data_IF_499180329962
#
_entry.id   IF_499180329962
#
_cell.length_a   1.000
_cell.length_b   1.000
_cell.length_c   1.000
_cell.angle_alpha   90.00
_cell.angle_beta   90.00
_cell.angle_gamma   90.00
#
_symmetry.space_group_name_H-M   'P 1'
#
loop_
_entity.id
_entity.type
_entity.pdbx_description
1 polymer ?
#
# COMPACT_ATOMS: atom_id res chain seq x y z
N UNK A 1 -0.38 -26.20 -18.40
CA UNK A 1 -0.20 -25.30 -16.92
C UNK A 1 1.09 -23.98 -17.62
N UNK A 2 0.01 -23.29 -18.56
CA UNK A 2 0.97 -22.25 -18.92
C UNK A 2 0.38 -21.07 -18.11
N UNK A 3 -0.28 -20.58 -16.97
CA UNK A 3 -0.40 -19.36 -16.33
C UNK A 3 0.79 -18.61 -15.14
N UNK A 4 1.71 -19.63 -15.01
CA UNK A 4 1.89 -19.39 -13.60
C UNK A 4 3.50 -18.70 -13.34
N UNK A 5 4.66 -18.43 -14.27
CA UNK A 5 5.67 -17.67 -14.20
C UNK A 5 5.76 -16.14 -13.82
N UNK A 6 4.78 -15.12 -14.61
CA UNK A 6 4.17 -14.47 -14.56
C UNK A 6 4.20 -13.46 -13.15
N UNK A 7 3.21 -14.54 -12.92
CA UNK A 7 2.66 -14.32 -11.52
C UNK A 7 3.53 -14.22 -10.11
N UNK A 8 4.11 -15.10 -10.03
CA UNK A 8 5.72 -15.55 -9.07
C UNK A 8 6.36 -14.14 -9.39
N UNK A 9 6.72 -13.92 -10.37
CA UNK A 9 7.97 -12.67 -10.57
C UNK A 9 6.65 -11.09 -9.95
N UNK A 10 5.89 -11.30 -10.24
CA UNK A 10 5.15 -10.03 -9.82
C UNK A 10 5.15 -10.28 -8.12
N UNK A 11 4.76 -11.16 -7.68
CA UNK A 11 4.62 -11.44 -6.35
C UNK A 11 5.71 -10.97 -5.59
N UNK A 12 6.73 -11.61 -6.23
CA UNK A 12 8.40 -11.41 -5.57
C UNK A 12 8.71 -10.13 -6.03
N UNK A 13 8.48 -9.53 -7.25
CA UNK A 13 8.61 -7.82 -7.18
C UNK A 13 8.10 -7.18 -5.67
N UNK A 14 6.47 -7.65 -5.89
CA UNK A 14 5.76 -6.54 -4.69
C UNK A 14 6.47 -6.89 -3.34
N UNK A 15 7.19 -8.02 -2.75
CA UNK A 15 7.40 -8.49 -1.55
C UNK A 15 8.99 -7.70 -1.74
N UNK A 16 9.88 -7.76 -2.65
CA UNK A 16 10.47 -6.93 -2.32
C UNK A 16 10.55 -5.36 -2.35
N UNK A 17 9.54 -4.78 -3.12
CA UNK A 17 9.60 -3.61 -2.86
C UNK A 17 8.91 -3.31 -1.29
N UNK A 18 7.75 -3.75 -1.10
CA UNK A 18 7.54 -3.77 0.34
C UNK A 18 8.51 -3.98 1.47
N UNK A 19 9.33 -4.94 1.47
CA UNK A 19 10.37 -4.95 2.19
C UNK A 19 11.56 -3.72 2.34
N UNK A 20 11.75 -3.15 1.14
CA UNK A 20 12.76 -2.38 1.28
C UNK A 20 12.09 -0.69 1.46
N UNK A 21 10.42 -0.56 1.25
CA UNK A 21 10.29 0.61 1.97
C UNK A 21 10.68 0.96 3.34
N UNK A 22 10.69 2.33 3.65
CA UNK A 22 10.98 2.70 5.18
C UNK A 22 10.66 4.22 5.10
N UNK A 23 9.03 3.92 5.40
CA UNK A 23 8.84 5.66 5.30
C UNK A 23 7.53 6.11 5.70
N UNK A 24 7.01 7.07 6.61
CA UNK A 24 6.39 7.49 7.05
C UNK A 24 4.74 7.48 6.54
N UNK A 25 4.92 7.48 5.12
CA UNK A 25 3.25 7.68 4.54
C UNK A 25 3.32 6.23 3.46
N UNK A 26 4.22 5.99 4.15
CA UNK A 26 3.65 4.38 3.24
C UNK A 26 3.65 2.90 3.57
N UNK A 27 2.44 2.51 3.59
CA UNK A 27 2.68 0.94 4.42
C UNK A 27 3.79 0.18 3.94
N UNK A 28 4.58 -0.57 5.21
CA UNK A 28 5.49 -0.90 4.80
C UNK A 28 5.36 -2.51 5.33
N UNK A 29 5.96 -3.02 4.93
CA UNK A 29 5.47 -4.74 5.73
C UNK A 29 6.58 -5.00 6.79
N UNK A 30 5.71 -6.07 7.87
CA UNK A 30 6.58 -6.21 8.85
C UNK A 30 6.63 -7.59 8.75
N UNK A 31 6.05 -8.83 8.45
CA UNK A 31 6.41 -9.94 8.45
C UNK A 31 5.53 -10.45 6.75
N UNK A 32 6.39 -11.22 6.44
CA UNK A 32 5.76 -12.12 5.54
C UNK A 32 6.26 -14.16 5.45
N UNK A 33 4.88 -14.67 4.98
CA UNK A 33 5.06 -15.76 5.60
C UNK A 33 4.41 -16.71 4.39
N UNK A 34 4.99 -18.18 3.78
CA UNK A 34 4.35 -18.68 2.62
C UNK A 34 4.17 -20.02 3.14
N UNK A 35 3.35 -20.28 2.68
CA UNK A 35 2.85 -21.86 2.50
C UNK A 35 2.82 -22.68 1.22
N UNK A 36 2.62 -24.29 1.72
CA UNK A 36 2.58 -24.27 -0.06
C UNK A 36 1.31 -24.21 -0.30
N UNK A 37 0.10 -23.46 -0.29
CA UNK A 37 -0.89 -23.05 -0.95
C UNK A 37 -1.10 -21.53 -1.05
N UNK A 38 -0.71 -21.13 0.34
CA UNK A 38 -0.64 -19.33 0.20
C UNK A 38 0.24 -19.03 0.52
N UNK A 39 0.19 -17.65 0.09
CA UNK A 39 1.00 -16.27 0.91
C UNK A 39 0.35 -15.18 1.74
N UNK A 40 0.94 -14.89 2.66
CA UNK A 40 0.52 -13.88 3.78
C UNK A 40 1.25 -13.02 3.77
N UNK A 41 0.84 -11.60 3.63
CA UNK A 41 1.84 -10.60 4.22
C UNK A 41 1.16 -9.81 5.11
N UNK A 42 2.29 -9.89 6.28
CA UNK A 42 1.95 -8.90 7.75
C UNK A 42 2.16 -7.70 7.46
N UNK A 43 0.96 -6.66 7.66
CA UNK A 43 1.16 -5.14 7.50
C UNK A 43 0.69 -4.63 8.61
N UNK A 44 1.18 -3.03 8.89
CA UNK A 44 0.19 -2.29 10.06
C UNK A 44 -1.00 -2.22 9.81
N UNK A 45 -1.90 -2.59 10.71
CA UNK A 45 -4.01 -1.96 10.50
C UNK A 45 -3.72 -0.40 10.51
N UNK A 46 -4.29 0.22 9.65
CA UNK A 46 -4.76 1.59 9.77
C UNK A 46 -6.13 1.52 9.96
N UNK A 47 -6.32 1.87 11.21
CA UNK A 47 -7.58 2.31 11.31
C UNK A 47 -8.13 3.79 10.81
N UNK A 48 -9.58 3.74 10.18
CA UNK A 48 -10.30 4.53 9.22
C UNK A 48 -10.44 3.53 8.10
N UNK A 49 -11.26 4.26 7.40
CA UNK A 49 -11.57 3.99 5.85
C UNK A 49 -10.31 4.41 5.27
N UNK A 50 -10.49 3.91 3.69
CA UNK A 50 -9.73 4.64 3.16
C UNK A 50 -10.14 5.96 2.40
N UNK A 51 -9.09 6.92 1.87
CA UNK A 51 -9.42 8.06 1.39
C UNK A 51 -10.35 8.29 0.21
N UNK A 52 -11.15 7.19 -0.41
CA UNK A 52 -12.11 6.97 -0.81
C UNK A 52 -13.57 7.55 -0.20
N UNK A 53 -13.80 6.53 0.91
CA UNK A 53 -14.95 6.55 1.52
C UNK A 53 -14.93 8.18 2.66
N UNK A 54 -13.49 8.59 2.57
CA UNK A 54 -14.24 10.29 3.12
C UNK A 54 -14.25 10.86 2.12
N UNK A 55 -14.10 10.77 0.72
CA UNK A 55 -14.47 11.48 -0.54
C UNK A 55 -15.68 11.60 -0.86
N UNK A 56 -16.70 10.01 -0.60
CA UNK A 56 -17.94 9.75 -0.89
C UNK A 56 -18.85 10.60 0.24
N UNK A 57 -18.03 10.26 1.80
CA UNK A 57 -18.97 10.74 2.70
C UNK A 57 -19.19 12.12 2.66
N UNK A 58 -18.02 12.98 2.55
CA UNK A 58 -17.71 14.63 2.41
C UNK A 58 -18.19 15.38 1.43
N UNK A 59 -18.12 14.75 0.45
CA UNK A 59 -18.34 15.30 -1.09
C UNK A 59 -17.32 16.14 -1.38
N UNK A 60 -16.85 16.78 -0.64
CA UNK A 60 -15.71 18.31 -0.68
C UNK A 60 -15.09 18.13 0.34
N UNK A 61 -13.54 17.82 0.58
CA UNK A 61 -12.40 17.95 1.51
C UNK A 61 -12.35 19.14 1.72
N UNK A 62 -12.14 19.64 3.31
CA UNK A 62 -12.10 21.37 3.14
C UNK A 62 -10.43 21.61 2.21
N UNK A 63 -10.24 22.64 1.66
CA UNK A 63 -8.67 23.01 1.33
C UNK A 63 -7.63 22.09 1.80
N UNK A 64 -7.07 22.48 3.34
CA UNK A 64 -6.35 22.34 4.03
C UNK A 64 -6.49 20.77 4.59
N UNK A 65 -7.33 19.63 4.83
CA UNK A 65 -7.42 18.31 4.59
C UNK A 65 -7.23 17.96 3.41
N UNK A 66 -7.47 18.32 1.80
CA UNK A 66 -6.75 17.88 0.78
C UNK A 66 -5.70 18.31 0.67
N UNK A 67 -5.26 19.33 0.99
CA UNK A 67 -3.46 19.71 1.01
C UNK A 67 -2.47 18.77 1.47
N UNK A 68 -3.34 18.31 2.67
CA UNK A 68 -2.37 17.50 3.88
C UNK A 68 -2.49 15.83 3.12
N UNK A 69 -3.52 15.41 2.22
CA UNK A 69 -3.55 14.34 1.63
C UNK A 69 -2.98 14.16 0.66
N UNK A 70 -2.81 15.15 -0.39
CA UNK A 70 -2.26 15.13 -1.38
C UNK A 70 -0.64 15.28 -1.27
N UNK A 71 -0.08 16.36 -0.11
CA UNK A 71 1.09 16.42 0.37
C UNK A 71 1.68 14.94 0.88
N UNK A 72 1.17 14.40 1.08
CA UNK A 72 1.60 12.99 1.38
C UNK A 72 1.75 11.99 0.75
N UNK A 73 0.50 11.72 -0.19
CA UNK A 73 0.58 10.82 -1.57
C UNK A 73 1.94 11.72 -2.42
N UNK A 74 2.12 12.95 -2.46
CA UNK A 74 3.75 13.36 -3.89
C UNK A 74 4.42 13.15 -2.30
N UNK A 75 4.86 12.81 -1.34
CA UNK A 75 6.07 12.63 -1.00
C UNK A 75 6.26 11.34 -1.00
N UNK A 76 5.19 10.61 -0.58
CA UNK A 76 5.24 9.19 -0.88
C UNK A 76 5.90 8.66 -2.37
N UNK A 77 5.04 9.34 -3.60
CA UNK A 77 5.66 9.02 -4.93
C UNK A 77 6.89 9.30 -5.31
N UNK A 78 7.56 10.93 -4.28
CA UNK A 78 8.70 11.00 -4.50
C UNK A 78 10.00 10.04 -3.95
N UNK A 79 9.43 9.08 -2.73
CA UNK A 79 10.61 8.04 -1.99
C UNK A 79 10.20 6.60 -2.88
N UNK A 80 9.27 6.50 -3.66
CA UNK A 80 9.25 5.02 -4.44
C UNK A 80 9.68 5.31 -5.77
#
# INVERSE_FOLDING_TARGET
MVVRNNYLSHVKSEKNILEALNFPFVICMDYFYQTAKNLYYVMPLMIGHDLCYLLDREEKLKENIAKFYISQIILSLEYL
#
